data_IF_535801100923
#
_entry.id   IF_535801100923
#
_cell.length_a   1.000
_cell.length_b   1.000
_cell.length_c   1.000
_cell.angle_alpha   90.00
_cell.angle_beta   90.00
_cell.angle_gamma   90.00
#
_symmetry.space_group_name_H-M   'P 1'
#
loop_
_entity.id
_entity.type
_entity.pdbx_description
1 polymer ?
2 non-polymer ?
3 non-polymer ?
4 non-polymer ?
5 non-polymer ?
6 water ?
#
# COMPACT_ATOMS: atom_id res chain seq x y z
N UNK A 1 17.33 10.42 -3.20
CA UNK A 1 16.00 9.83 -3.50
C UNK A 1 16.14 8.84 -4.68
N UNK A 2 15.75 7.59 -4.45
CA UNK A 2 15.71 6.52 -5.49
C UNK A 2 14.58 6.79 -6.49
N UNK A 3 13.98 5.74 -6.97
CA UNK A 3 12.93 5.94 -8.01
C UNK A 3 11.63 6.62 -7.59
N UNK A 4 11.12 7.39 -8.52
CA UNK A 4 9.87 8.08 -8.34
C UNK A 4 9.06 7.98 -9.64
N UNK A 5 7.71 8.02 -9.55
CA UNK A 5 6.89 8.08 -10.72
C UNK A 5 7.09 9.48 -11.33
N UNK A 6 7.20 9.55 -12.63
CA UNK A 6 7.47 10.82 -13.33
C UNK A 6 6.23 11.32 -14.09
N UNK A 7 5.09 11.04 -13.49
CA UNK A 7 3.80 11.34 -14.06
C UNK A 7 2.79 11.54 -12.93
N UNK A 8 1.73 12.30 -13.15
CA UNK A 8 0.74 12.58 -12.06
C UNK A 8 -0.38 11.64 -12.08
N UNK A 9 -0.79 11.05 -13.20
CA UNK A 9 -1.96 10.14 -13.25
C UNK A 9 -1.41 8.73 -13.17
N UNK A 10 -1.76 8.07 -12.06
CA UNK A 10 -1.24 6.71 -11.75
C UNK A 10 -2.50 5.77 -11.76
N UNK A 11 -2.33 4.57 -12.26
CA UNK A 11 -3.40 3.63 -12.26
C UNK A 11 -3.07 2.42 -11.33
N UNK A 12 -4.12 1.87 -10.75
CA UNK A 12 -4.00 0.64 -9.97
C UNK A 12 -5.05 -0.35 -10.41
N UNK A 13 -4.81 -1.62 -10.16
CA UNK A 13 -5.75 -2.65 -10.49
C UNK A 13 -5.75 -3.69 -9.38
N UNK A 14 -6.88 -4.14 -8.91
CA UNK A 14 -6.95 -5.21 -7.89
C UNK A 14 -6.91 -6.53 -8.63
N UNK A 15 -5.85 -7.26 -8.59
CA UNK A 15 -5.64 -8.52 -9.35
C UNK A 15 -6.64 -9.55 -8.87
N UNK A 16 -6.86 -9.67 -7.54
CA UNK A 16 -7.69 -10.71 -6.91
C UNK A 16 -8.08 -10.17 -5.55
N UNK A 17 -9.14 -10.71 -5.01
CA UNK A 17 -9.65 -10.24 -3.78
C UNK A 17 -9.51 -11.29 -2.65
N UNK A 18 -9.14 -10.81 -1.50
CA UNK A 18 -9.08 -11.71 -0.34
C UNK A 18 -10.49 -12.18 0.03
N UNK A 19 -10.68 -13.48 0.34
CA UNK A 19 -11.95 -13.98 0.88
C UNK A 19 -12.27 -13.51 2.28
N UNK A 20 -11.30 -12.90 2.99
CA UNK A 20 -11.45 -12.47 4.33
C UNK A 20 -12.47 -11.32 4.54
N UNK A 21 -12.73 -10.63 3.43
CA UNK A 21 -13.51 -9.39 3.48
C UNK A 21 -14.62 -9.36 2.40
N UNK A 22 -15.56 -8.43 2.61
CA UNK A 22 -16.50 -8.17 1.52
C UNK A 22 -15.75 -7.51 0.38
N UNK A 23 -16.18 -7.75 -0.84
CA UNK A 23 -15.51 -7.18 -1.98
C UNK A 23 -15.55 -5.67 -1.95
N UNK A 24 -16.70 -5.08 -1.60
CA UNK A 24 -16.78 -3.62 -1.59
C UNK A 24 -15.87 -3.04 -0.51
N UNK A 25 -15.59 -3.80 0.59
CA UNK A 25 -14.76 -3.28 1.66
C UNK A 25 -13.27 -3.31 1.25
N UNK A 26 -12.86 -4.27 0.41
CA UNK A 26 -11.51 -4.28 -0.17
C UNK A 26 -11.35 -3.08 -1.07
N UNK A 27 -12.31 -2.90 -1.96
CA UNK A 27 -12.27 -1.74 -2.87
C UNK A 27 -12.13 -0.48 -2.05
N UNK A 28 -12.98 -0.30 -1.06
CA UNK A 28 -12.97 0.92 -0.27
C UNK A 28 -11.69 1.15 0.51
N UNK A 29 -11.16 0.10 1.13
CA UNK A 29 -9.96 0.25 1.87
C UNK A 29 -8.78 0.67 0.98
N UNK A 30 -8.66 0.05 -0.23
CA UNK A 30 -7.61 0.38 -1.12
C UNK A 30 -7.81 1.83 -1.65
N UNK A 31 -9.04 2.19 -2.00
CA UNK A 31 -9.28 3.52 -2.52
C UNK A 31 -8.94 4.59 -1.49
N UNK A 32 -9.33 4.35 -0.24
CA UNK A 32 -9.06 5.25 0.81
C UNK A 32 -7.55 5.40 1.06
N UNK A 33 -6.82 4.31 0.95
CA UNK A 33 -5.43 4.34 1.17
C UNK A 33 -4.73 5.18 0.08
N UNK A 34 -5.13 5.04 -1.17
CA UNK A 34 -4.59 5.91 -2.21
C UNK A 34 -4.93 7.36 -1.87
N UNK A 35 -6.13 7.65 -1.41
CA UNK A 35 -6.54 9.07 -1.17
C UNK A 35 -5.66 9.67 -0.13
N UNK A 36 -5.18 8.93 0.90
CA UNK A 36 -4.31 9.44 1.88
C UNK A 36 -3.09 10.12 1.21
N UNK A 37 -2.52 9.50 0.21
CA UNK A 37 -1.36 10.04 -0.43
C UNK A 37 -1.71 11.08 -1.53
N UNK A 38 -2.82 10.91 -2.23
CA UNK A 38 -3.21 11.94 -3.19
C UNK A 38 -3.58 13.23 -2.45
N UNK A 39 -3.97 13.18 -1.16
CA UNK A 39 -4.36 14.42 -0.44
C UNK A 39 -3.15 15.28 -0.13
N UNK A 40 -1.94 14.75 -0.20
CA UNK A 40 -0.75 15.56 0.11
C UNK A 40 0.24 15.70 -1.05
N UNK A 41 -0.19 15.32 -2.24
CA UNK A 41 0.65 15.37 -3.43
C UNK A 41 -0.19 15.74 -4.62
N UNK A 42 0.46 15.95 -5.78
CA UNK A 42 -0.27 16.23 -7.02
C UNK A 42 -0.73 14.95 -7.75
N UNK A 43 -0.45 13.78 -7.18
CA UNK A 43 -0.83 12.50 -7.76
C UNK A 43 -2.33 12.23 -7.75
N UNK A 44 -2.78 11.59 -8.82
CA UNK A 44 -4.17 11.17 -9.00
C UNK A 44 -4.14 9.66 -9.26
N UNK A 45 -5.00 8.93 -8.57
CA UNK A 45 -5.06 7.45 -8.66
C UNK A 45 -6.39 7.02 -9.28
N UNK A 46 -6.34 6.14 -10.22
CA UNK A 46 -7.58 5.63 -10.88
C UNK A 46 -7.55 4.14 -10.86
N UNK A 47 -8.65 3.53 -10.45
CA UNK A 47 -8.79 2.11 -10.49
C UNK A 47 -9.11 1.66 -11.93
N UNK A 48 -8.49 0.66 -12.51
CA UNK A 48 -8.83 0.09 -13.77
C UNK A 48 -9.11 -1.37 -13.55
N UNK A 49 -9.88 -1.95 -14.46
CA UNK A 49 -10.34 -3.31 -14.35
C UNK A 49 -9.74 -4.22 -15.39
N UNK A 50 -9.06 -3.72 -16.39
CA UNK A 50 -8.39 -4.48 -17.40
C UNK A 50 -7.16 -3.72 -17.80
N UNK A 51 -6.22 -4.42 -18.40
CA UNK A 51 -5.06 -3.79 -18.97
C UNK A 51 -4.01 -3.74 -17.86
N UNK A 52 -2.88 -3.17 -18.21
CA UNK A 52 -1.68 -3.04 -17.33
C UNK A 52 -1.84 -1.76 -16.50
N UNK A 53 -1.89 -1.87 -15.21
CA UNK A 53 -1.89 -0.75 -14.33
C UNK A 53 -0.49 -0.50 -13.89
N UNK A 54 -0.26 0.71 -13.37
CA UNK A 54 1.06 0.95 -12.76
C UNK A 54 1.21 0.11 -11.50
N UNK A 55 0.20 0.12 -10.64
CA UNK A 55 0.29 -0.53 -9.33
C UNK A 55 -0.71 -1.69 -9.35
N UNK A 56 -0.22 -2.93 -9.41
CA UNK A 56 -1.02 -4.12 -9.30
C UNK A 56 -1.12 -4.53 -7.79
N UNK A 57 -2.34 -4.67 -7.27
CA UNK A 57 -2.60 -5.09 -5.92
C UNK A 57 -2.94 -6.59 -5.90
N UNK A 58 -2.17 -7.40 -5.18
CA UNK A 58 -2.30 -8.84 -5.23
C UNK A 58 -2.42 -9.42 -3.82
N UNK A 59 -3.31 -10.35 -3.63
CA UNK A 59 -3.30 -11.14 -2.38
C UNK A 59 -2.73 -12.51 -2.68
N UNK A 60 -1.65 -12.91 -2.01
CA UNK A 60 -0.95 -14.14 -2.29
C UNK A 60 -0.38 -14.73 -1.05
N UNK A 61 0.00 -16.00 -1.09
CA UNK A 61 0.58 -16.63 0.09
C UNK A 61 1.86 -17.35 -0.27
N UNK A 62 2.72 -17.54 0.73
CA UNK A 62 4.01 -18.26 0.49
C UNK A 62 4.83 -17.76 -0.65
N UNK A 63 5.43 -18.62 -1.43
CA UNK A 63 6.20 -18.23 -2.59
C UNK A 63 5.25 -17.97 -3.70
N UNK A 64 5.26 -16.76 -4.24
CA UNK A 64 4.26 -16.25 -5.18
C UNK A 64 4.80 -15.60 -6.44
N UNK A 65 6.01 -15.96 -6.82
CA UNK A 65 6.55 -15.54 -8.13
C UNK A 65 7.48 -14.41 -8.15
N UNK A 66 7.74 -13.87 -7.00
CA UNK A 66 8.79 -12.90 -6.86
C UNK A 66 9.80 -13.55 -5.90
N UNK A 67 10.91 -12.90 -5.69
CA UNK A 67 11.92 -13.53 -4.94
C UNK A 67 11.66 -13.42 -3.45
N UNK A 68 10.47 -12.94 -3.08
CA UNK A 68 10.23 -12.53 -1.70
C UNK A 68 9.00 -13.21 -1.15
N UNK A 69 9.22 -14.42 -0.68
CA UNK A 69 8.12 -15.23 -0.19
C UNK A 69 7.51 -14.66 1.08
N UNK A 70 6.20 -14.92 1.24
CA UNK A 70 5.56 -14.74 2.48
C UNK A 70 5.73 -16.00 3.41
N UNK A 71 5.33 -15.80 4.64
CA UNK A 71 5.73 -16.62 5.82
C UNK A 71 4.67 -17.28 6.63
N UNK A 72 3.50 -17.32 6.04
CA UNK A 72 2.36 -17.85 6.77
C UNK A 72 1.78 -16.80 7.72
N UNK A 73 0.85 -17.24 8.57
CA UNK A 73 0.21 -16.33 9.41
C UNK A 73 1.20 -15.69 10.38
N UNK A 74 1.15 -14.42 10.67
CA UNK A 74 2.06 -13.68 11.46
C UNK A 74 3.26 -13.22 10.67
N UNK A 75 4.18 -12.64 11.42
CA UNK A 75 5.37 -12.17 10.75
C UNK A 75 5.06 -11.07 9.71
N UNK A 76 5.60 -11.29 8.54
CA UNK A 76 5.42 -10.34 7.44
C UNK A 76 3.90 -10.22 7.08
N UNK A 77 3.48 -9.01 6.76
CA UNK A 77 2.12 -8.77 6.35
C UNK A 77 1.93 -8.54 4.89
N UNK A 78 2.88 -7.84 4.28
CA UNK A 78 2.74 -7.34 2.89
C UNK A 78 4.03 -6.78 2.44
N UNK A 79 4.21 -6.52 1.17
CA UNK A 79 5.35 -5.80 0.69
C UNK A 79 5.04 -5.13 -0.62
N UNK A 80 5.85 -4.17 -1.07
CA UNK A 80 5.59 -3.44 -2.27
C UNK A 80 6.89 -3.07 -2.93
N UNK A 81 6.90 -2.96 -4.23
CA UNK A 81 8.05 -2.56 -4.97
C UNK A 81 7.99 -1.10 -5.28
N UNK A 82 9.17 -0.44 -5.28
CA UNK A 82 9.26 0.95 -5.63
C UNK A 82 8.90 1.21 -7.11
N UNK A 83 8.80 2.51 -7.44
CA UNK A 83 8.40 2.86 -8.78
C UNK A 83 9.27 2.27 -9.85
N UNK A 84 8.64 1.87 -10.93
CA UNK A 84 9.33 1.24 -12.05
C UNK A 84 8.36 0.52 -12.91
N UNK A 85 8.84 0.04 -14.04
CA UNK A 85 8.03 -0.76 -14.94
C UNK A 85 7.86 -2.19 -14.46
N UNK A 86 6.86 -2.85 -14.97
CA UNK A 86 6.62 -4.26 -14.64
C UNK A 86 6.20 -4.35 -13.17
N UNK A 87 6.89 -5.16 -12.42
CA UNK A 87 6.53 -5.36 -11.02
C UNK A 87 6.76 -4.14 -10.22
N UNK A 88 7.49 -3.13 -10.70
CA UNK A 88 7.64 -1.88 -10.00
C UNK A 88 6.30 -1.32 -9.64
N UNK A 89 6.17 -0.79 -8.44
CA UNK A 89 4.92 -0.25 -7.92
C UNK A 89 4.01 -1.28 -7.27
N UNK A 90 4.17 -2.57 -7.56
CA UNK A 90 3.12 -3.48 -7.22
C UNK A 90 3.13 -3.75 -5.73
N UNK A 91 1.95 -4.03 -5.14
CA UNK A 91 1.74 -4.20 -3.71
C UNK A 91 1.14 -5.55 -3.45
N UNK A 92 1.76 -6.42 -2.69
CA UNK A 92 1.33 -7.75 -2.44
C UNK A 92 1.03 -7.91 -0.95
N UNK A 93 -0.12 -8.52 -0.62
CA UNK A 93 -0.60 -8.68 0.74
C UNK A 93 -0.67 -10.18 1.05
N UNK A 94 -0.14 -10.56 2.17
CA UNK A 94 -0.05 -11.99 2.58
C UNK A 94 -1.44 -12.53 2.89
N UNK A 95 -1.92 -13.42 2.06
CA UNK A 95 -3.30 -14.01 2.26
C UNK A 95 -3.36 -14.86 3.50
N UNK A 96 -2.22 -15.28 4.03
CA UNK A 96 -2.27 -16.02 5.29
C UNK A 96 -2.61 -15.16 6.43
N UNK A 97 -2.57 -13.82 6.33
CA UNK A 97 -3.18 -12.96 7.35
C UNK A 97 -4.68 -12.96 7.21
N UNK A 98 -5.31 -12.43 8.25
CA UNK A 98 -6.76 -12.28 8.20
C UNK A 98 -7.03 -10.77 8.13
N UNK A 99 -7.40 -10.34 6.92
CA UNK A 99 -7.56 -8.95 6.64
C UNK A 99 -8.94 -8.45 7.11
N UNK A 100 -9.03 -7.29 7.67
CA UNK A 100 -10.30 -6.76 8.13
C UNK A 100 -10.42 -5.24 7.92
N UNK A 101 -11.63 -4.72 8.14
CA UNK A 101 -11.90 -3.30 8.22
C UNK A 101 -11.79 -2.65 9.59
N UNK A 102 -11.37 -3.45 10.58
CA UNK A 102 -11.45 -3.01 11.94
C UNK A 102 -10.23 -3.35 12.70
N UNK A 103 -10.31 -3.49 14.03
CA UNK A 103 -9.11 -3.75 14.83
C UNK A 103 -8.75 -5.23 14.89
N UNK A 104 -9.66 -6.14 14.56
CA UNK A 104 -9.44 -7.56 14.54
C UNK A 104 -8.48 -7.91 13.42
N UNK A 105 -7.80 -9.00 13.48
CA UNK A 105 -6.93 -9.41 12.39
C UNK A 105 -5.95 -8.33 12.07
N UNK A 106 -5.63 -8.16 10.79
CA UNK A 106 -4.74 -7.10 10.35
C UNK A 106 -5.57 -6.14 9.45
N UNK A 107 -5.54 -4.84 9.79
CA UNK A 107 -6.35 -3.85 9.10
C UNK A 107 -5.81 -3.62 7.71
N UNK A 108 -6.59 -3.88 6.69
CA UNK A 108 -6.17 -3.72 5.29
C UNK A 108 -5.85 -2.26 4.94
N UNK A 109 -6.70 -1.35 5.30
CA UNK A 109 -6.51 0.09 4.98
C UNK A 109 -5.15 0.50 5.52
N UNK A 110 -4.87 0.32 6.81
CA UNK A 110 -3.62 0.83 7.35
C UNK A 110 -2.41 0.21 6.69
N UNK A 111 -2.46 -1.13 6.48
CA UNK A 111 -1.40 -1.77 5.77
C UNK A 111 -1.19 -1.25 4.37
N UNK A 112 -2.31 -1.02 3.68
CA UNK A 112 -2.27 -0.44 2.33
C UNK A 112 -1.64 0.95 2.30
N UNK A 113 -1.95 1.77 3.27
CA UNK A 113 -1.34 3.09 3.30
C UNK A 113 0.18 2.99 3.39
N UNK A 114 0.66 2.07 4.23
CA UNK A 114 2.10 1.87 4.34
C UNK A 114 2.64 1.31 3.06
N UNK A 115 2.04 0.27 2.52
CA UNK A 115 2.57 -0.31 1.29
C UNK A 115 2.55 0.65 0.09
N UNK A 116 1.48 1.41 -0.07
CA UNK A 116 1.47 2.40 -1.18
C UNK A 116 2.55 3.40 -0.97
N UNK A 117 2.88 3.79 0.26
CA UNK A 117 4.06 4.62 0.53
C UNK A 117 5.27 4.07 -0.21
N UNK A 118 5.51 2.77 -0.01
CA UNK A 118 6.63 2.13 -0.73
C UNK A 118 6.46 2.15 -2.24
N UNK A 119 5.20 1.87 -2.72
CA UNK A 119 4.96 1.91 -4.17
C UNK A 119 5.28 3.29 -4.76
N UNK A 120 5.16 4.30 -3.94
CA UNK A 120 5.45 5.69 -4.39
C UNK A 120 6.93 6.08 -4.23
N UNK A 121 7.73 5.24 -3.59
CA UNK A 121 9.12 5.50 -3.38
C UNK A 121 9.65 5.76 -1.99
N UNK A 122 8.80 5.73 -0.97
CA UNK A 122 9.18 6.00 0.39
C UNK A 122 9.84 4.78 1.00
N UNK A 123 10.75 5.03 1.92
CA UNK A 123 11.40 3.93 2.71
C UNK A 123 10.77 3.78 4.04
N UNK A 124 11.54 3.66 5.11
CA UNK A 124 11.01 3.64 6.44
C UNK A 124 11.48 4.76 7.29
N UNK A 125 10.64 5.22 8.16
CA UNK A 125 10.91 6.29 9.10
C UNK A 125 11.24 5.73 10.43
N UNK A 126 12.09 6.49 11.16
CA UNK A 126 12.39 6.08 12.57
C UNK A 126 11.37 6.66 13.59
N UNK A 127 10.39 7.44 13.15
CA UNK A 127 9.41 8.16 14.01
C UNK A 127 8.26 7.19 14.25
N UNK A 128 8.00 6.72 15.45
CA UNK A 128 6.91 5.84 15.74
C UNK A 128 5.54 6.45 15.44
N UNK A 129 5.43 7.73 15.19
CA UNK A 129 4.11 8.30 14.85
C UNK A 129 3.85 8.19 13.35
N UNK A 130 4.82 7.80 12.57
CA UNK A 130 4.71 7.80 11.10
C UNK A 130 4.12 6.55 10.60
N UNK A 131 3.28 6.69 9.57
CA UNK A 131 2.77 5.51 8.90
C UNK A 131 3.87 4.64 8.23
N UNK A 132 5.02 5.27 7.95
CA UNK A 132 6.16 4.57 7.33
C UNK A 132 7.10 3.99 8.39
N UNK A 133 6.71 4.05 9.68
CA UNK A 133 7.52 3.32 10.69
C UNK A 133 7.39 1.85 10.45
N UNK A 134 8.46 1.04 10.64
CA UNK A 134 8.43 -0.35 10.15
C UNK A 134 7.53 -1.30 11.09
N UNK A 135 6.80 -0.84 12.08
CA UNK A 135 5.96 -1.74 12.91
C UNK A 135 4.49 -1.42 12.76
N UNK A 136 3.70 -2.46 12.51
CA UNK A 136 2.30 -2.30 12.42
C UNK A 136 1.70 -2.07 13.85
N UNK A 137 0.76 -1.22 13.94
CA UNK A 137 -0.06 -1.05 15.14
C UNK A 137 -1.37 -0.45 14.68
N UNK A 138 -2.44 -1.00 15.21
CA UNK A 138 -3.73 -0.49 14.88
C UNK A 138 -3.97 0.86 15.50
N UNK A 139 -4.51 1.78 14.72
CA UNK A 139 -5.03 3.11 15.19
C UNK A 139 -6.40 3.27 14.60
N UNK A 140 -7.32 3.84 15.34
CA UNK A 140 -8.64 4.13 14.81
C UNK A 140 -8.58 4.70 13.39
N UNK A 141 -9.24 4.01 12.46
CA UNK A 141 -9.04 4.30 11.00
C UNK A 141 -9.85 5.49 10.58
N UNK A 142 -10.92 5.77 11.34
CA UNK A 142 -11.76 6.86 10.96
C UNK A 142 -11.09 8.20 11.29
N UNK A 143 -10.23 8.15 12.19
CA UNK A 143 -9.56 9.38 12.56
C UNK A 143 -8.12 9.38 12.01
N UNK A 144 -7.64 8.44 11.31
CA UNK A 144 -6.17 8.29 10.96
C UNK A 144 -5.64 9.57 10.36
N UNK A 145 -4.35 9.83 10.56
CA UNK A 145 -3.70 10.96 9.90
C UNK A 145 -2.19 10.74 9.67
N UNK A 146 -1.70 11.16 8.51
CA UNK A 146 -0.26 11.13 8.26
C UNK A 146 0.46 12.01 9.28
N UNK A 147 1.64 11.60 9.67
CA UNK A 147 2.55 12.43 10.48
C UNK A 147 3.24 13.48 9.64
N UNK A 148 3.81 14.48 10.32
CA UNK A 148 4.53 15.51 9.64
C UNK A 148 5.71 14.92 8.90
N UNK A 149 6.30 13.85 9.47
CA UNK A 149 7.44 13.15 8.81
C UNK A 149 7.02 12.44 7.56
N UNK A 150 5.86 11.81 7.58
CA UNK A 150 5.35 11.17 6.33
C UNK A 150 5.10 12.27 5.24
N UNK A 151 4.50 13.37 5.65
CA UNK A 151 4.17 14.45 4.68
C UNK A 151 5.48 15.01 4.11
N UNK A 152 6.47 15.26 4.96
CA UNK A 152 7.74 15.81 4.47
C UNK A 152 8.37 14.83 3.50
N UNK A 153 8.30 13.55 3.83
CA UNK A 153 8.91 12.51 2.96
C UNK A 153 8.25 12.45 1.60
N UNK A 154 6.94 12.33 1.56
CA UNK A 154 6.26 12.28 0.27
C UNK A 154 6.40 13.59 -0.51
N UNK A 155 6.35 14.73 0.19
CA UNK A 155 6.45 16.02 -0.56
C UNK A 155 7.86 16.21 -1.08
N UNK A 156 8.86 15.68 -0.41
CA UNK A 156 10.25 15.68 -0.90
C UNK A 156 10.41 14.91 -2.26
N UNK A 157 9.55 13.93 -2.49
CA UNK A 157 9.52 13.17 -3.71
C UNK A 157 8.63 13.79 -4.79
N UNK A 158 7.46 14.35 -4.38
CA UNK A 158 6.47 14.73 -5.37
C UNK A 158 6.01 16.23 -5.38
N UNK A 159 6.25 16.96 -4.37
CA UNK A 159 5.59 18.30 -4.28
C UNK A 159 6.42 19.50 -3.97
X LIG B 1 7.55 -1.00 5.05
X LIG C 1 5.43 -10.42 -3.57
X LIG D 1 3.75 -2.21 -11.79
X LIG E 1 -6.61 -14.48 4.64
X LIG F 1 2.71 -13.48 7.28
X LIG G 1 5.72 -6.96 8.84
X LIG G 1 5.88 -6.19 7.56
X LIG G 1 5.34 -6.86 6.41
X LIG G 1 7.51 -5.84 7.43
X LIG G 1 8.18 -5.38 6.24
X LIG G 1 7.45 -5.18 4.94
X LIG G 1 7.26 -3.73 4.67
X LIG G 1 6.49 -3.35 3.76
X LIG G 1 7.85 -2.96 5.36
X LIG G 1 8.16 -5.85 3.79
X LIG G 1 8.17 -7.35 3.95
X LIG G 1 8.94 -8.13 2.90
X LIG G 1 10.09 -7.80 2.59
X LIG G 1 8.47 -9.15 2.32
X LIG G 1 9.57 -5.07 6.31
X LIG G 1 10.29 -5.21 7.57
X LIG G 1 9.59 -5.62 8.66
X LIG G 1 8.23 -5.91 8.61
X LIG G 1 5.11 -4.76 7.71
X LIG G 1 4.12 -4.27 6.91
X LIG G 1 5.33 -4.03 8.89
X LIG G 1 4.64 -2.83 9.22
X LIG G 1 3.62 -2.36 8.29
X LIG G 1 3.38 -3.16 7.21
X LIG G 1 2.95 -1.23 8.72
X LIG G 1 1.58 -1.27 8.42
X LIG G 1 0.78 -0.23 8.91
X LIG G 1 1.24 0.83 9.59
X LIG G 1 0.27 1.74 9.96
X LIG G 1 0.82 2.66 10.79
X LIG G 1 2.63 0.95 9.95
X LIG G 1 3.42 -0.10 9.43
X LIG H 1 -11.25 -10.37 -9.83
X LIG H 1 -12.68 -10.01 -9.68
X LIG H 1 -11.07 -11.86 -10.26
X LIG H 1 -9.67 -12.11 -10.45
#
# INVERSE_FOLDING_TARGET
MGPVWRKHYITYRINNYTPDMNREDVDYAIRKAFQVWSNVTPLKFSKINTGMADILVVFARGAHGDDHAFDGKGGILAHAFGPGSGIGGDAHFDEDEFWTTHSGGTNLFLTAVHEIGHSLGLGHSSDPKAVMFPTYKYVDINTFRLSADDIRGIQSLYG
ZN ZN
ZN ZN
CA CA
CA CA
CA CA
B9N O32 S13 O31 C14 C19 C20 C25 O27 O26 C21 C22 C23 O30 O29 C18 C17 C16 C15 C3 C2 C4 C5 C6 C1 C7 C12 C11 C10 O28 C29 C9 C8
EDO C1 O1 C2 O2
#
